data_IF_965414535024
#
_entry.id   IF_965414535024
#
_cell.length_a   1.000
_cell.length_b   1.000
_cell.length_c   1.000
_cell.angle_alpha   90.00
_cell.angle_beta   90.00
_cell.angle_gamma   90.00
#
_symmetry.space_group_name_H-M   'P 1'
#
loop_
_entity.id
_entity.type
_entity.pdbx_description
1 polymer ?
#
# COMPACT_ATOMS: atom_id res chain seq x y z
N UNK A 1 27.14 7.18 -13.21
CA UNK A 1 26.18 7.27 -14.13
C UNK A 1 24.61 7.33 -13.30
N UNK A 2 24.32 8.23 -13.19
CA UNK A 2 23.17 8.25 -12.00
C UNK A 2 21.48 7.79 -13.32
N UNK A 3 20.69 7.40 -12.34
CA UNK A 3 19.64 6.60 -13.17
C UNK A 3 18.56 6.84 -11.84
N UNK A 4 17.25 7.42 -12.70
CA UNK A 4 15.83 7.00 -11.97
C UNK A 4 15.60 5.55 -11.89
N UNK A 5 14.94 5.01 -10.78
CA UNK A 5 14.25 3.92 -10.70
C UNK A 5 13.09 4.19 -9.91
N UNK A 6 11.38 3.78 -11.29
CA UNK A 6 10.38 3.27 -10.47
C UNK A 6 10.07 1.78 -10.20
N UNK A 7 10.00 2.00 -8.74
CA UNK A 7 9.83 0.70 -8.23
C UNK A 7 8.06 0.58 -7.42
N UNK A 8 7.65 -0.69 -7.82
CA UNK A 8 6.51 -1.22 -7.14
C UNK A 8 7.43 -1.95 -5.55
N UNK A 9 6.50 -1.13 -4.98
CA UNK A 9 6.52 -1.63 -3.33
C UNK A 9 5.79 -2.86 -2.66
N UNK A 10 5.00 -3.02 -4.00
CA UNK A 10 4.11 -4.32 -3.45
C UNK A 10 2.98 -3.41 -3.04
N UNK A 11 1.34 -4.13 -2.65
CA UNK A 11 0.84 -3.80 -1.85
C UNK A 11 0.41 -4.27 -0.24
N UNK A 12 2.03 -3.64 0.35
CA UNK A 12 1.75 -3.45 2.05
C UNK A 12 2.48 -4.34 2.47
N UNK A 13 2.46 -5.86 2.29
CA UNK A 13 3.55 -6.63 3.00
C UNK A 13 4.67 -6.64 2.14
N UNK A 14 5.93 -6.51 3.52
CA UNK A 14 6.97 -5.99 2.91
C UNK A 14 8.11 -7.51 1.57
N UNK A 15 7.29 -8.34 2.02
CA UNK A 15 7.84 -9.74 1.22
C UNK A 15 7.36 -9.55 -0.15
N UNK A 16 6.35 -8.66 -0.85
CA UNK A 16 6.10 -8.36 -2.01
C UNK A 16 6.80 -7.52 -2.72
N UNK A 17 7.92 -6.84 -2.23
CA UNK A 17 8.93 -6.27 -3.09
C UNK A 17 10.01 -7.25 -3.47
N UNK A 18 9.79 -7.08 -5.32
CA UNK A 18 10.73 -8.16 -5.78
C UNK A 18 11.91 -8.05 -5.91
N UNK A 19 12.50 -9.11 -5.84
CA UNK A 19 13.97 -9.22 -5.60
C UNK A 19 14.73 -7.77 -6.39
N UNK A 20 14.40 -7.92 -7.33
CA UNK A 20 14.87 -6.30 -8.13
C UNK A 20 14.53 -5.16 -7.44
N UNK A 21 13.49 -5.31 -7.20
CA UNK A 21 12.99 -3.89 -5.84
C UNK A 21 14.08 -3.88 -5.15
N UNK A 22 14.08 -4.88 -4.20
CA UNK A 22 15.13 -5.39 -2.86
C UNK A 22 16.56 -4.29 -3.18
N UNK A 23 17.03 -5.32 -4.20
CA UNK A 23 18.75 -5.08 -5.08
C UNK A 23 18.57 -3.13 -5.54
N UNK A 24 17.51 -3.31 -5.47
CA UNK A 24 18.01 -1.67 -6.14
C UNK A 24 17.63 -0.28 -5.21
N UNK A 25 16.39 -0.77 -4.28
CA UNK A 25 16.71 -0.05 -3.37
C UNK A 25 17.64 -0.04 -1.98
N UNK A 26 18.38 -1.08 -1.87
CA UNK A 26 19.79 -1.17 -1.27
C UNK A 26 20.75 -0.27 -1.76
N UNK A 27 20.30 0.10 -3.34
CA UNK A 27 21.82 0.65 -3.61
C UNK A 27 21.73 1.97 -3.99
N UNK A 28 20.19 2.62 -3.34
CA UNK A 28 19.58 3.99 -3.82
C UNK A 28 20.40 5.09 -2.77
N UNK A 29 20.71 6.11 -3.54
CA UNK A 29 21.08 7.49 -2.85
C UNK A 29 20.54 8.30 -2.14
N UNK A 30 18.74 8.26 -3.40
CA UNK A 30 17.50 8.81 -3.03
C UNK A 30 16.47 8.02 -2.90
N UNK A 31 15.52 8.20 -1.92
CA UNK A 31 14.70 7.11 -2.29
C UNK A 31 12.93 8.70 -2.13
N UNK A 32 12.22 8.75 -2.73
CA UNK A 32 11.22 9.28 -3.34
C UNK A 32 10.18 8.49 -2.99
N UNK A 33 9.60 8.16 -1.48
CA UNK A 33 8.33 7.78 -1.31
C UNK A 33 7.45 7.79 -1.61
N UNK A 34 5.97 7.56 -1.62
CA UNK A 34 4.66 7.87 -1.40
C UNK A 34 3.47 7.37 0.07
N UNK A 35 2.65 8.24 -0.17
CA UNK A 35 1.65 7.47 1.35
C UNK A 35 1.18 6.04 1.50
N UNK A 36 1.43 5.22 0.03
CA UNK A 36 0.73 3.97 0.20
C UNK A 36 2.31 2.79 0.19
N UNK A 37 3.29 3.31 0.28
CA UNK A 37 4.36 2.47 0.58
C UNK A 37 4.65 2.41 2.37
N UNK A 38 5.11 1.12 2.58
CA UNK A 38 4.76 0.46 4.05
C UNK A 38 6.79 1.05 4.23
N UNK A 39 6.07 2.09 5.46
CA UNK A 39 7.47 2.60 5.34
C UNK A 39 9.10 1.64 5.76
N UNK A 40 8.53 0.31 6.67
CA UNK A 40 9.77 -0.23 6.88
C UNK A 40 10.54 -0.75 5.86
N UNK A 41 10.12 -0.82 4.95
CA UNK A 41 10.40 -0.87 3.17
C UNK A 41 12.20 -0.03 2.81
N UNK A 42 12.41 1.19 4.12
CA UNK A 42 13.05 2.06 3.67
C UNK A 42 14.46 1.21 5.14
N UNK A 43 14.25 0.06 5.80
CA UNK A 43 15.08 -0.35 6.33
C UNK A 43 16.14 -0.89 5.61
N UNK A 44 15.84 -1.51 4.04
CA UNK A 44 16.82 -2.01 3.28
C UNK A 44 17.39 -1.33 2.72
N UNK A 45 17.70 0.22 2.65
CA UNK A 45 18.33 1.80 2.51
C UNK A 45 19.72 1.47 2.93
N UNK A 46 20.95 1.77 2.47
CA UNK A 46 22.09 1.69 2.97
C UNK A 46 21.76 2.80 3.63
N UNK A 47 22.52 3.26 5.23
CA UNK A 47 23.00 4.09 6.15
C UNK A 47 22.76 5.46 5.33
N UNK A 48 23.75 5.45 3.87
CA UNK A 48 23.61 7.00 3.30
C UNK A 48 22.91 7.42 3.01
N UNK A 49 21.54 6.75 2.39
CA UNK A 49 20.68 7.35 1.47
C UNK A 49 20.07 8.07 2.29
N UNK A 50 19.20 9.53 1.20
CA UNK A 50 18.41 10.32 1.36
C UNK A 50 16.90 9.99 1.41
N UNK A 51 15.99 9.81 2.27
CA UNK A 51 14.20 9.77 2.26
C UNK A 51 13.78 11.46 1.83
N UNK A 52 12.58 10.86 1.15
CA UNK A 52 11.74 12.23 0.35
C UNK A 52 10.31 11.62 0.45
N UNK A 53 9.58 12.44 1.42
CA UNK A 53 8.33 11.80 1.14
C UNK A 53 7.60 12.76 0.13
N UNK A 54 6.53 12.06 -0.50
CA UNK A 54 6.26 12.69 -1.58
C UNK A 54 4.47 12.79 -2.13
N UNK A 55 3.95 11.95 -0.74
CA UNK A 55 2.82 12.14 -0.58
C UNK A 55 1.95 13.15 -0.37
N UNK A 56 0.78 12.91 -0.51
CA UNK A 56 -0.28 13.73 0.45
C UNK A 56 -0.93 13.85 1.84
N UNK A 57 -0.63 14.32 2.66
CA UNK A 57 -0.61 14.83 4.32
C UNK A 57 -2.17 15.30 4.10
N UNK A 58 -2.83 14.74 4.96
CA UNK A 58 -4.69 15.71 5.43
C UNK A 58 -3.57 16.78 6.11
N UNK A 59 -3.98 18.29 5.43
CA UNK A 59 -3.21 19.87 5.87
C UNK A 59 -2.18 20.38 5.88
N UNK A 60 -1.31 19.70 5.24
CA UNK A 60 0.42 20.43 4.91
C UNK A 60 0.38 20.54 3.49
N UNK A 61 0.98 21.50 3.00
CA UNK A 61 0.73 22.53 2.12
C UNK A 61 2.12 21.52 0.97
N UNK A 62 1.37 21.00 -0.04
CA UNK A 62 1.42 19.59 -0.58
C UNK A 62 2.76 19.84 -1.99
N UNK A 63 3.70 18.85 -2.20
CA UNK A 63 4.29 18.95 -3.50
C UNK A 63 3.20 18.47 -4.46
N UNK A 64 2.35 19.29 -5.26
CA UNK A 64 1.88 18.96 -6.27
C UNK A 64 2.69 17.81 -7.51
N UNK A 65 1.57 16.99 -8.10
CA UNK A 65 2.10 16.36 -8.89
C UNK A 65 3.40 16.70 -9.77
N UNK A 66 2.98 18.38 -10.66
CA UNK A 66 4.30 19.28 -11.04
C UNK A 66 5.80 19.26 -10.73
N UNK A 67 5.29 19.23 -8.96
CA UNK A 67 6.44 19.12 -8.19
C UNK A 67 7.58 17.91 -7.81
N UNK A 68 6.38 16.80 -7.86
CA UNK A 68 7.47 15.32 -8.11
C UNK A 68 7.70 15.63 -9.21
N UNK A 69 7.45 15.43 -10.02
CA UNK A 69 8.17 15.21 -11.63
C UNK A 69 9.47 16.50 -11.80
N UNK A 70 9.66 17.56 -10.95
CA UNK A 70 10.62 18.72 -11.07
C UNK A 70 11.43 18.02 -9.98
N UNK A 71 11.21 17.40 -9.43
CA UNK A 71 12.15 17.16 -7.87
C UNK A 71 12.93 15.88 -8.79
N UNK A 72 12.64 14.89 -9.62
CA UNK A 72 12.87 14.10 -9.82
C UNK A 72 14.02 14.11 -10.96
N UNK A 73 13.60 15.32 -11.99
CA UNK A 73 14.50 16.24 -12.69
C UNK A 73 15.67 16.24 -11.82
N UNK A 74 15.50 17.42 -10.67
CA UNK A 74 16.62 17.67 -9.67
C UNK A 74 17.43 17.05 -9.29
N UNK A 75 17.43 15.67 -8.88
CA UNK A 75 17.87 14.78 -8.18
C UNK A 75 18.45 13.57 -9.42
N UNK A 76 17.98 13.67 -10.17
CA UNK A 76 18.16 12.75 -11.29
C UNK A 76 19.43 13.57 -12.45
N UNK A 77 19.67 14.87 -12.00
CA UNK A 77 21.08 15.31 -12.29
C UNK A 77 22.22 15.81 -11.98
N UNK A 78 21.77 14.83 -10.49
CA UNK A 78 23.03 15.29 -9.79
C UNK A 78 23.94 13.39 -9.72
N UNK A 79 23.84 12.81 -10.64
CA UNK A 79 24.67 11.47 -10.92
C UNK A 79 24.45 10.43 -10.23
N UNK A 80 23.37 9.98 -9.54
CA UNK A 80 22.90 9.70 -8.06
C UNK A 80 21.87 8.68 -8.73
N UNK A 81 22.04 7.39 -7.95
CA UNK A 81 20.89 6.29 -7.83
C UNK A 81 19.28 6.87 -7.23
N UNK A 82 18.80 7.32 -7.98
CA UNK A 82 17.28 7.64 -7.37
C UNK A 82 15.89 6.63 -7.50
N UNK A 83 15.73 6.59 -6.49
CA UNK A 83 14.11 5.31 -6.13
C UNK A 83 13.60 6.15 -6.14
N UNK A 84 12.59 5.78 -7.52
CA UNK A 84 11.05 6.70 -6.75
C UNK A 84 9.87 5.29 -6.41
N UNK A 85 9.95 4.89 -5.38
CA UNK A 85 9.40 3.64 -4.25
C UNK A 85 7.48 4.12 -4.17
N UNK A 86 7.21 3.70 -5.06
CA UNK A 86 5.47 3.32 -5.43
C UNK A 86 4.74 2.21 -4.82
N UNK A 87 3.56 2.70 -4.15
CA UNK A 87 2.74 1.69 -3.54
C UNK A 87 2.00 0.61 -5.00
N UNK A 88 1.93 -0.74 -4.64
CA UNK A 88 1.64 -1.39 -5.87
C UNK A 88 2.56 -1.69 -6.74
N UNK A 89 1.91 -1.24 -8.13
CA UNK A 89 2.83 -1.51 -8.98
C UNK A 89 3.03 -0.03 -9.59
N UNK A 90 4.06 0.05 -10.74
CA UNK A 90 4.32 1.77 -10.92
C UNK A 90 3.59 2.24 -12.30
N UNK A 91 2.86 0.62 -13.27
CA UNK A 91 2.36 0.77 -14.55
C UNK A 91 0.96 0.82 -14.03
N UNK A 92 0.04 0.46 -13.12
CA UNK A 92 -1.30 0.55 -12.72
C UNK A 92 -1.82 1.16 -11.75
N UNK A 93 -2.35 2.22 -12.40
CA UNK A 93 -2.57 3.82 -11.94
C UNK A 93 -2.15 4.93 -10.91
N UNK A 94 -1.07 4.14 -11.42
CA UNK A 94 0.67 5.14 -10.33
C UNK A 94 1.08 6.15 -11.26
N UNK A 95 0.48 6.84 -12.46
CA UNK A 95 1.13 7.98 -13.08
C UNK A 95 2.46 7.99 -13.33
N UNK A 96 2.43 6.50 -13.81
CA UNK A 96 4.23 7.01 -14.09
C UNK A 96 4.75 7.13 -15.56
N UNK A 97 3.87 7.07 -16.48
CA UNK A 97 3.59 7.66 -17.71
C UNK A 97 3.77 8.95 -17.73
N UNK A 98 3.31 9.70 -16.80
CA UNK A 98 3.30 11.50 -16.71
C UNK A 98 4.87 11.72 -16.26
N UNK A 99 5.61 11.04 -15.19
CA UNK A 99 6.75 10.80 -14.44
C UNK A 99 8.18 10.92 -15.71
N UNK A 100 8.02 9.69 -16.35
CA UNK A 100 8.46 9.54 -17.60
C UNK A 100 8.87 10.06 -18.95
N UNK A 101 7.35 10.71 -19.05
CA UNK A 101 7.57 11.91 -20.08
C UNK A 101 8.61 13.21 -19.74
N UNK A 102 8.05 13.28 -18.42
CA UNK A 102 9.58 14.54 -17.95
C UNK A 102 10.66 14.52 -17.90
N UNK A 103 11.66 13.00 -17.34
CA UNK A 103 12.22 12.49 -17.29
C UNK A 103 13.31 12.48 -18.51
N UNK A 104 12.46 11.64 -19.82
CA UNK A 104 13.03 11.80 -20.85
C UNK A 104 13.23 13.63 -21.80
N UNK A 105 12.67 14.58 -21.55
CA UNK A 105 12.74 15.79 -22.01
C UNK A 105 13.67 16.33 -21.44
N UNK A 106 14.13 15.89 -19.84
CA UNK A 106 15.41 16.20 -19.27
C UNK A 106 16.71 15.13 -19.77
N UNK A 107 16.06 14.35 -20.55
CA UNK A 107 17.73 13.23 -21.15
C UNK A 107 18.07 12.71 -19.97
N UNK A 108 17.27 12.25 -18.70
CA UNK A 108 17.51 11.27 -17.60
C UNK A 108 17.15 9.58 -18.04
N UNK A 109 18.33 8.71 -17.25
CA UNK A 109 17.64 8.08 -17.93
C UNK A 109 17.27 7.14 -16.60
N UNK A 110 16.19 6.36 -17.06
CA UNK A 110 15.23 5.99 -16.07
C UNK A 110 15.26 4.18 -16.36
N UNK A 111 14.50 3.29 -15.66
CA UNK A 111 14.05 2.24 -15.38
C UNK A 111 13.17 1.64 -14.65
N UNK A 112 12.16 0.62 -14.98
CA UNK A 112 10.77 0.64 -14.07
C UNK A 112 11.10 -0.99 -13.66
N UNK A 113 11.03 -1.01 -12.49
CA UNK A 113 11.04 -2.48 -12.00
C UNK A 113 9.20 -2.37 -11.31
N UNK A 114 8.84 -3.54 -11.86
CA UNK A 114 7.21 -3.66 -11.64
C UNK A 114 7.11 -4.44 -10.33
N UNK A 115 5.86 -4.35 -9.53
CA UNK A 115 5.68 -4.55 -8.10
C UNK A 115 4.14 -5.36 -8.28
N UNK A 116 3.97 -5.70 -7.01
CA UNK A 116 2.50 -6.54 -6.92
C UNK A 116 1.29 -5.41 -6.23
N UNK A 117 0.70 -5.44 -7.45
CA UNK A 117 -0.47 -4.52 -7.69
C UNK A 117 -1.18 -5.25 -6.65
N UNK A 118 -2.60 -4.04 -6.07
CA UNK A 118 -3.51 -4.17 -5.39
C UNK A 118 -4.64 -5.42 -5.15
N UNK A 119 -4.64 -5.52 -6.65
CA UNK A 119 -5.67 -6.44 -7.27
C UNK A 119 -4.94 -8.01 -7.14
N UNK A 120 -3.98 -8.03 -7.17
CA UNK A 120 -3.51 -9.16 -7.19
C UNK A 120 -3.25 -9.44 -5.58
N UNK A 121 -2.78 -8.58 -4.76
CA UNK A 121 -2.65 -9.08 -3.25
C UNK A 121 -3.95 -9.05 -2.72
N UNK A 122 -4.97 -8.21 -2.99
CA UNK A 122 -6.14 -8.16 -2.43
C UNK A 122 -6.49 -9.93 -3.02
N UNK A 123 -6.76 -10.43 -4.13
CA UNK A 123 -7.27 -12.02 -4.75
C UNK A 123 -6.21 -12.62 -3.84
N UNK A 124 -5.23 -12.67 -3.95
CA UNK A 124 -4.47 -13.94 -3.20
C UNK A 124 -4.40 -14.41 -1.53
N UNK A 125 -4.77 -13.00 -1.02
CA UNK A 125 -4.48 -12.63 0.66
C UNK A 125 -5.75 -12.83 1.19
N UNK A 126 -7.18 -12.27 0.42
CA UNK A 126 -8.54 -12.26 0.63
C UNK A 126 -9.11 -14.17 0.26
N UNK A 127 -8.49 -15.11 -0.88
CA UNK A 127 -8.78 -16.23 -1.07
C UNK A 127 -10.59 -15.80 -2.15
N UNK A 128 -10.33 -15.06 -2.65
CA UNK A 128 -10.93 -14.60 -3.63
C UNK A 128 -10.16 -14.56 -5.42
N UNK A 129 -9.91 -15.60 -6.14
CA UNK A 129 -9.08 -15.92 -7.12
C UNK A 129 -10.05 -14.91 -7.88
N UNK A 130 -8.93 -13.83 -8.77
CA UNK A 130 -9.61 -13.39 -9.83
C UNK A 130 -10.17 -13.44 -11.46
N UNK A 131 -9.72 -14.81 -11.32
CA UNK A 131 -10.12 -15.99 -13.03
C UNK A 131 -10.95 -17.49 -12.31
N UNK A 132 -11.89 -17.80 -12.34
CA UNK A 132 -12.31 -19.52 -12.69
C UNK A 132 -12.60 -19.84 -13.37
N UNK A 133 -12.17 -20.87 -13.57
CA UNK A 133 -12.72 -21.65 -15.37
C UNK A 133 -14.23 -21.68 -15.46
N UNK A 134 -14.92 -21.76 -14.35
CA UNK A 134 -16.51 -21.73 -14.27
C UNK A 134 -17.68 -21.29 -14.62
N UNK A 135 -16.73 -19.30 -13.75
CA UNK A 135 -17.61 -18.59 -13.52
C UNK A 135 -16.59 -16.72 -13.36
N UNK A 136 -15.23 -17.06 -14.40
CA UNK A 136 -14.80 -15.63 -14.59
C UNK A 136 -12.93 -15.92 -15.68
N UNK A 137 -13.77 -15.36 -17.17
CA UNK A 137 -12.63 -15.54 -17.99
C UNK A 137 -12.26 -14.74 -18.14
N UNK A 138 -12.27 -13.54 -17.46
CA UNK A 138 -11.81 -11.52 -17.95
C UNK A 138 -11.33 -11.30 -16.53
N UNK A 139 -10.48 -10.44 -16.47
CA UNK A 139 -10.19 -9.51 -15.38
C UNK A 139 -9.90 -8.14 -16.21
N UNK A 140 -10.74 -6.99 -15.27
CA UNK A 140 -10.71 -6.19 -15.77
C UNK A 140 -9.99 -5.12 -14.48
N UNK A 141 -9.19 -4.60 -14.23
CA UNK A 141 -8.70 -3.27 -13.79
C UNK A 141 -9.41 -2.43 -14.18
N UNK A 142 -10.15 -1.27 -13.04
CA UNK A 142 -10.91 -0.18 -13.55
C UNK A 142 -10.58 1.09 -12.25
N UNK A 143 -10.52 2.10 -12.61
CA UNK A 143 -10.78 2.74 -11.26
C UNK A 143 -12.02 3.90 -11.75
N UNK A 144 -12.14 4.13 -9.95
CA UNK A 144 -13.49 5.28 -10.07
C UNK A 144 -13.59 6.54 -10.70
N UNK A 145 -11.78 6.78 -10.34
CA UNK A 145 -12.19 8.14 -10.68
C UNK A 145 -11.55 8.29 -12.11
N UNK A 146 -12.59 8.86 -12.88
CA UNK A 146 -12.72 8.67 -14.54
C UNK A 146 -12.34 10.23 -15.12
N UNK A 147 -12.42 10.04 -16.67
CA UNK A 147 -12.29 11.83 -17.43
C UNK A 147 -14.25 11.35 -17.09
N UNK A 148 -14.35 13.44 -17.37
CA UNK A 148 -15.44 13.92 -17.34
C UNK A 148 -16.11 13.01 -18.46
N UNK A 149 -17.07 12.41 -19.15
CA UNK A 149 -17.33 11.80 -20.67
C UNK A 149 -16.95 10.34 -20.61
N UNK A 150 -16.70 9.37 -19.55
CA UNK A 150 -16.68 8.45 -20.41
C UNK A 150 -17.46 7.52 -19.74
N UNK A 151 -17.72 6.94 -20.73
CA UNK A 151 -19.11 5.87 -20.72
C UNK A 151 -18.46 4.41 -20.60
N UNK A 152 -19.22 3.72 -19.45
CA UNK A 152 -17.99 2.53 -19.36
C UNK A 152 -19.58 1.27 -19.38
N UNK A 153 -19.42 0.43 -20.49
CA UNK A 153 -20.43 -0.69 -20.40
C UNK A 153 -20.32 -1.90 -18.85
N UNK A 154 -20.41 -1.21 -17.69
CA UNK A 154 -20.62 -2.65 -16.56
C UNK A 154 -21.01 -4.04 -17.10
N UNK A 155 -21.94 -3.89 -18.11
CA UNK A 155 -22.81 -5.22 -18.10
C UNK A 155 -21.66 -5.65 -18.82
N UNK A 156 -21.27 -5.83 -20.21
CA UNK A 156 -20.01 -6.20 -20.65
C UNK A 156 -18.96 -6.76 -19.88
N UNK A 157 -18.60 -5.93 -18.90
CA UNK A 157 -17.26 -6.17 -18.11
C UNK A 157 -17.62 -7.28 -16.88
N UNK A 158 -18.68 -7.66 -16.87
CA UNK A 158 -19.38 -8.10 -15.03
C UNK A 158 -19.59 -9.55 -15.76
N UNK A 159 -20.18 -9.48 -17.30
CA UNK A 159 -20.58 -10.23 -17.89
C UNK A 159 -19.44 -11.77 -17.96
N UNK A 160 -19.15 -13.12 -17.08
CA UNK A 160 -18.44 -14.03 -17.22
C UNK A 160 -16.94 -13.16 -16.76
N UNK A 161 -17.02 -12.79 -15.94
CA UNK A 161 -15.94 -11.87 -15.83
C UNK A 161 -15.56 -11.22 -14.04
N UNK A 162 -14.20 -10.78 -14.05
CA UNK A 162 -14.15 -9.93 -12.68
C UNK A 162 -13.52 -9.10 -13.01
N UNK A 163 -14.48 -7.94 -11.96
CA UNK A 163 -13.92 -6.22 -11.94
C UNK A 163 -13.12 -6.02 -10.93
N UNK A 164 -12.11 -5.55 -10.92
CA UNK A 164 -11.85 -4.52 -9.68
C UNK A 164 -11.03 -3.49 -10.18
N UNK A 165 -12.18 -2.97 -8.76
CA UNK A 165 -12.33 -1.31 -8.49
C UNK A 165 -11.67 -0.87 -8.05
N UNK A 166 -10.71 0.26 -8.32
CA UNK A 166 -9.43 0.45 -6.96
C UNK A 166 -10.21 2.41 -7.40
N UNK A 167 -9.96 3.00 -6.16
CA UNK A 167 -10.21 4.42 -5.41
C UNK A 167 -11.93 4.01 -5.85
N UNK A 168 -12.32 2.98 -5.46
CA UNK A 168 -13.86 3.00 -5.68
C UNK A 168 -14.73 3.08 -4.37
N UNK A 169 -14.36 3.12 -3.38
CA UNK A 169 -15.56 3.66 -2.10
C UNK A 169 -15.79 4.89 -2.26
N UNK A 170 -15.28 6.05 -2.45
CA UNK A 170 -15.67 7.58 -2.60
C UNK A 170 -16.62 7.33 -3.48
N UNK A 171 -16.92 6.91 -4.54
CA UNK A 171 -17.54 6.81 -5.96
C UNK A 171 -18.36 5.17 -5.92
N UNK A 172 -18.59 4.88 -4.97
CA UNK A 172 -19.56 3.12 -4.88
C UNK A 172 -20.95 3.96 -4.81
N UNK A 173 -21.44 4.46 -4.55
CA UNK A 173 -22.68 5.11 -4.88
C UNK A 173 -23.55 4.95 -6.25
N UNK A 174 -22.03 6.47 -6.94
CA UNK A 174 -22.58 6.32 -8.26
C UNK A 174 -22.13 5.52 -8.97
N UNK A 175 -21.49 4.16 -8.66
CA UNK A 175 -20.99 2.68 -9.44
C UNK A 175 -21.79 2.35 -9.06
N UNK A 176 -22.42 2.14 -8.22
CA UNK A 176 -24.11 0.82 -7.84
C UNK A 176 -25.11 1.38 -8.59
N UNK A 177 -25.38 2.63 -8.80
CA UNK A 177 -26.38 3.05 -9.52
C UNK A 177 -26.19 2.74 -10.85
N UNK A 178 -25.52 2.78 -11.82
CA UNK A 178 -24.34 2.86 -12.78
C UNK A 178 -24.66 1.46 -13.32
N UNK A 179 -24.50 0.42 -12.29
CA UNK A 179 -24.32 -1.29 -12.54
C UNK A 179 -25.44 -1.26 -12.92
N UNK A 180 -26.70 -1.19 -11.53
CA UNK A 180 -28.48 -1.62 -11.91
C UNK A 180 -28.59 -0.61 -13.02
N UNK A 181 -28.38 0.16 -13.30
CA UNK A 181 -28.76 1.19 -14.75
C UNK A 181 -28.76 0.10 -15.47
N UNK A 182 -27.65 -0.36 -15.80
CA UNK A 182 -27.31 -0.95 -17.05
C UNK A 182 -27.66 -2.60 -16.98
N UNK A 183 -28.27 -3.14 -16.10
CA UNK A 183 -29.03 -4.44 -16.09
C UNK A 183 -28.10 -5.52 -15.43
N UNK A 184 -26.90 -4.73 -15.24
CA UNK A 184 -26.00 -5.71 -14.09
C UNK A 184 -27.24 -6.38 -12.83
N UNK A 185 -26.78 -7.68 -12.49
CA UNK A 185 -27.49 -8.46 -11.65
C UNK A 185 -27.20 -7.77 -10.36
N UNK A 186 -28.86 -7.54 -9.35
CA UNK A 186 -28.38 -6.77 -8.13
C UNK A 186 -27.73 -7.76 -7.31
N UNK A 187 -27.87 -8.79 -7.15
CA UNK A 187 -27.24 -10.17 -6.49
C UNK A 187 -25.91 -10.29 -6.83
N UNK A 188 -25.34 -10.08 -8.11
CA UNK A 188 -23.84 -9.96 -8.44
C UNK A 188 -22.64 -10.19 -6.87
N UNK A 189 -22.11 -10.97 -6.38
CA UNK A 189 -21.42 -10.53 -5.41
C UNK A 189 -20.46 -9.66 -5.56
N UNK A 190 -20.02 -9.44 -4.78
CA UNK A 190 -19.40 -7.93 -4.40
C UNK A 190 -18.24 -7.86 -3.13
N UNK A 191 -16.56 -8.63 -3.09
CA UNK A 191 -15.86 -8.26 -1.88
C UNK A 191 -15.27 -6.64 -1.76
N UNK A 192 -15.24 -6.55 -1.10
CA UNK A 192 -14.52 -4.81 -0.13
C UNK A 192 -13.15 -5.08 0.20
N UNK A 193 -12.01 -5.05 -0.01
CA UNK A 193 -10.74 -5.59 0.77
C UNK A 193 -10.16 -4.17 1.26
N UNK A 194 -10.22 -3.81 2.46
CA UNK A 194 -9.05 -2.63 3.10
C UNK A 194 -7.27 -3.36 3.09
N UNK A 195 -6.94 -2.35 3.03
CA UNK A 195 -5.38 -2.89 3.50
C UNK A 195 -4.96 -4.29 3.09
N UNK A 196 -5.55 -4.86 2.05
CA UNK A 196 -4.83 -5.97 1.41
C UNK A 196 -3.30 -6.20 1.31
N UNK A 197 -3.26 -7.64 2.18
CA UNK A 197 -2.17 -8.30 2.50
C UNK A 197 -1.09 -7.37 3.69
N UNK A 198 -1.82 -6.34 4.30
CA UNK A 198 -1.03 -5.96 5.76
C UNK A 198 -1.88 -7.09 6.85
N UNK A 199 -1.28 -7.33 7.64
CA UNK A 199 -1.96 -7.74 9.22
C UNK A 199 -3.13 -6.95 9.76
N UNK A 200 -3.76 -5.70 9.27
CA UNK A 200 -5.05 -4.65 9.56
C UNK A 200 -6.26 -5.45 8.57
N UNK A 201 -6.02 -6.36 7.43
CA UNK A 201 -6.88 -6.18 6.27
C UNK A 201 -8.10 -6.47 6.85
N UNK A 202 -9.13 -5.99 6.03
CA UNK A 202 -10.67 -6.27 6.30
C UNK A 202 -11.43 -6.40 5.09
N UNK A 203 -11.66 -7.63 4.84
CA UNK A 203 -12.46 -8.46 4.10
C UNK A 203 -13.92 -8.51 4.00
N UNK A 204 -14.85 -7.38 3.53
CA UNK A 204 -16.37 -8.10 3.67
C UNK A 204 -16.88 -8.39 2.36
N UNK A 205 -17.48 -8.98 2.50
CA UNK A 205 -18.40 -9.54 1.23
C UNK A 205 -19.78 -9.31 1.47
N UNK A 206 -20.42 -8.72 0.29
CA UNK A 206 -21.87 -8.22 0.03
C UNK A 206 -22.60 -8.76 -1.16
N UNK A 207 -23.40 -7.84 -2.03
CA UNK A 207 -23.99 -8.15 -3.17
C UNK A 207 -23.72 -6.61 -3.67
N UNK A 208 -24.34 -6.22 -5.32
CA UNK A 208 -24.38 -5.37 -5.75
C UNK A 208 -25.04 -4.18 -5.18
N UNK A 209 -26.68 -4.91 -4.76
CA UNK A 209 -27.58 -3.82 -3.98
C UNK A 209 -27.15 -3.76 -2.92
N UNK A 210 -26.50 -4.04 -1.80
CA UNK A 210 -26.30 -3.75 -0.64
C UNK A 210 -24.78 -2.91 -0.49
N UNK A 211 -23.92 -3.08 -1.43
CA UNK A 211 -22.63 -2.36 -1.45
C UNK A 211 -22.48 -1.07 -0.79
N UNK A 212 -22.85 -0.34 -1.08
CA UNK A 212 -23.22 1.19 -0.39
C UNK A 212 -23.63 1.01 1.25
N UNK A 213 -24.23 0.23 1.47
CA UNK A 213 -24.66 0.38 2.53
C UNK A 213 -23.75 -0.40 3.48
N UNK A 214 -22.87 -1.63 3.01
CA UNK A 214 -21.79 -2.35 3.78
C UNK A 214 -20.58 -1.26 3.85
N UNK A 215 -20.43 -0.18 2.64
CA UNK A 215 -19.57 0.56 2.66
C UNK A 215 -19.73 1.46 4.16
N UNK A 216 -20.71 2.12 4.44
CA UNK A 216 -21.00 2.80 5.16
C UNK A 216 -21.05 2.18 7.31
N UNK A 217 -22.24 0.76 7.03
CA UNK A 217 -21.91 -0.03 8.38
C UNK A 217 -20.37 0.02 8.77
N UNK A 218 -20.00 -0.82 7.81
CA UNK A 218 -18.39 -1.32 8.05
C UNK A 218 -17.36 -0.14 8.39
N UNK A 219 -17.70 1.53 7.96
CA UNK A 219 -17.05 2.50 7.96
C UNK A 219 -15.54 2.20 6.92
N UNK A 220 -15.69 1.40 6.15
CA UNK A 220 -14.44 1.31 5.07
C UNK A 220 -14.13 2.59 4.27
N UNK A 221 -12.89 2.40 4.77
CA UNK A 221 -11.89 3.61 4.36
C UNK A 221 -10.77 3.33 3.18
N UNK A 222 -9.86 3.88 2.78
CA UNK A 222 -9.30 4.06 1.63
C UNK A 222 -7.36 3.79 2.52
N UNK A 223 -7.06 3.19 1.87
CA UNK A 223 -6.76 2.03 0.73
C UNK A 223 -8.08 1.17 0.52
N UNK A 224 -8.70 0.77 -0.48
CA UNK A 224 -9.41 -0.09 -0.47
C UNK A 224 -9.20 -0.50 -1.98
N UNK A 225 -10.09 -1.81 -2.31
CA UNK A 225 -10.25 -2.64 -3.28
C UNK A 225 -11.25 -3.43 -3.40
N UNK A 226 -12.57 -2.76 -4.38
CA UNK A 226 -13.90 -3.70 -4.48
C UNK A 226 -13.25 -4.19 -6.07
N UNK A 227 -14.01 -5.87 -5.26
CA UNK A 227 -13.86 -6.76 -6.71
C UNK A 227 -15.41 -7.29 -6.99
N UNK A 228 -15.81 -7.59 -8.02
CA UNK A 228 -17.29 -7.75 -8.42
C UNK A 228 -16.77 -8.99 -9.30
N UNK A 229 -18.18 -9.72 -9.13
CA UNK A 229 -17.96 -10.73 -9.95
C UNK A 229 -18.38 -12.33 -8.85
N UNK A 230 -18.73 -13.39 -9.91
CA UNK A 230 -19.34 -14.79 -9.08
C UNK A 230 -17.68 -15.21 -8.70
N UNK A 231 -16.92 -15.11 -8.82
CA UNK A 231 -15.26 -15.69 -7.91
C UNK A 231 -15.34 -14.87 -6.51
N UNK A 232 -15.97 -13.72 -6.29
CA UNK A 232 -16.23 -13.65 -4.46
C UNK A 232 -16.89 -14.90 -3.86
N UNK A 233 -17.38 -15.48 -4.85
CA UNK A 233 -19.12 -16.64 -3.68
C UNK A 233 -17.59 -17.72 -3.69
N UNK A 234 -16.36 -17.88 -4.12
CA UNK A 234 -15.08 -18.67 -3.31
C UNK A 234 -14.74 -18.63 -2.47
N UNK A 235 -15.00 -17.53 -1.85
CA UNK A 235 -14.32 -16.99 -0.22
C UNK A 235 -15.72 -17.67 0.98
N UNK A 236 -15.44 -18.45 1.63
CA UNK A 236 -15.94 -18.79 2.64
C UNK A 236 -15.60 -18.91 3.95
N UNK A 237 -15.98 -17.48 4.67
CA UNK A 237 -15.50 -16.82 5.72
C UNK A 237 -14.01 -16.30 5.70
N UNK A 238 -13.48 -17.00 7.19
CA UNK A 238 -11.90 -16.35 6.89
C UNK A 238 -10.78 -17.42 5.62
N UNK A 239 -9.87 -16.77 5.44
CA UNK A 239 -8.98 -17.38 4.47
C UNK A 239 -7.45 -17.79 5.50
N UNK A 240 -6.42 -18.15 4.62
CA UNK A 240 -5.19 -18.69 5.27
C UNK A 240 -4.84 -17.42 5.75
N UNK A 241 -4.48 -16.59 5.15
CA UNK A 241 -3.90 -15.09 5.76
C UNK A 241 -4.93 -14.55 7.52
N UNK A 242 -5.96 -14.60 6.96
CA UNK A 242 -6.92 -14.03 8.36
C UNK A 242 -6.75 -14.96 9.59
N UNK A 243 -6.34 -16.60 9.23
CA UNK A 243 -5.99 -17.61 10.06
C UNK A 243 -4.28 -17.41 11.05
N UNK A 244 -3.66 -16.57 10.80
CA UNK A 244 -2.45 -16.46 11.21
C UNK A 244 -2.45 -15.79 12.31
N UNK A 245 -1.15 -16.44 13.58
CA UNK A 245 -1.56 -16.15 14.99
C UNK A 245 -1.79 -14.41 15.39
N UNK A 246 -0.87 -14.15 14.78
CA UNK A 246 -0.96 -12.51 15.10
C UNK A 246 -1.91 -11.90 13.81
N UNK A 247 -2.71 -12.36 13.39
CA UNK A 247 -3.25 -11.29 12.50
C UNK A 247 -4.48 -10.45 13.07
N UNK A 248 -4.51 -9.10 12.50
CA UNK A 248 -4.96 -8.22 13.22
C UNK A 248 -4.52 -7.70 14.37
N UNK A 249 -3.46 -8.06 14.99
CA UNK A 249 -2.31 -7.32 16.31
C UNK A 249 -1.71 -5.76 15.35
N UNK A 250 -1.79 -4.90 16.02
CA UNK A 250 -0.96 -3.70 15.62
C UNK A 250 0.30 -3.91 16.56
N UNK A 251 1.46 -3.98 16.08
CA UNK A 251 2.82 -4.27 17.16
C UNK A 251 3.66 -3.29 16.61
N UNK A 252 3.81 -2.50 17.82
CA UNK A 252 5.18 -1.80 17.41
C UNK A 252 6.72 -2.29 18.21
N UNK A 253 7.29 -2.43 17.15
CA UNK A 253 8.86 -3.21 18.14
C UNK A 253 9.59 -1.83 18.04
N UNK A 254 10.81 -1.71 19.38
CA UNK A 254 11.10 -0.84 19.49
C UNK A 254 12.75 -1.79 20.15
N UNK A 255 13.89 -0.83 19.86
CA UNK A 255 15.33 -1.15 20.20
C UNK A 255 15.97 -0.05 20.15
N UNK A 256 17.05 0.25 21.22
CA UNK A 256 18.15 0.90 20.78
C UNK A 256 19.21 0.80 19.60
N UNK A 257 19.24 -0.24 19.63
CA UNK A 257 20.07 -1.12 18.51
C UNK A 257 19.23 -1.22 17.19
N UNK A 258 20.08 -1.06 16.08
CA UNK A 258 19.30 -1.16 15.12
C UNK A 258 18.75 -2.47 14.27
N UNK A 259 16.96 -1.87 14.18
CA UNK A 259 16.43 -3.35 14.33
C UNK A 259 16.35 -3.98 12.82
N UNK A 260 17.07 -5.10 12.94
CA UNK A 260 17.08 -6.01 11.14
C UNK A 260 15.47 -6.46 10.31
N UNK A 261 15.92 -6.07 9.22
CA UNK A 261 14.08 -6.41 8.53
C UNK A 261 13.80 -7.69 8.56
N UNK A 262 14.64 -8.84 8.84
CA UNK A 262 14.10 -10.08 8.94
C UNK A 262 13.29 -10.38 10.31
N UNK A 263 13.59 -9.41 12.03
CA UNK A 263 13.21 -9.28 12.04
C UNK A 263 11.41 -8.39 12.30
N UNK A 264 11.79 -7.62 11.88
CA UNK A 264 10.74 -7.27 11.27
C UNK A 264 9.20 -8.13 10.54
N UNK A 265 9.97 -9.31 9.28
CA UNK A 265 9.53 -9.97 8.51
C UNK A 265 8.85 -11.24 9.62
N UNK A 266 9.69 -11.43 10.56
CA UNK A 266 9.39 -12.73 11.57
C UNK A 266 7.64 -12.52 12.27
N UNK A 267 7.66 -11.47 12.33
CA UNK A 267 6.00 -10.81 12.89
C UNK A 267 5.45 -10.68 11.97
N UNK A 268 4.96 -10.20 10.45
CA UNK A 268 4.41 -9.81 9.57
C UNK A 268 3.67 -10.92 8.97
N UNK A 269 5.08 -12.16 8.80
CA UNK A 269 4.85 -13.60 8.18
C UNK A 269 3.72 -14.33 9.26
N UNK A 270 3.53 -13.91 10.60
CA UNK A 270 2.21 -14.54 11.67
C UNK A 270 1.11 -13.63 11.28
N UNK A 271 1.27 -12.78 10.20
CA UNK A 271 0.11 -11.69 10.19
C UNK A 271 -0.06 -10.71 10.61
N UNK A 272 1.28 -10.09 11.46
CA UNK A 272 1.13 -8.54 12.39
C UNK A 272 1.47 -7.78 11.50
N UNK A 273 0.50 -6.77 12.22
CA UNK A 273 0.88 -5.12 11.36
C UNK A 273 2.01 -4.34 12.11
N UNK A 274 2.92 -4.69 11.66
CA UNK A 274 3.76 -4.05 12.39
C UNK A 274 5.02 -2.81 12.34
N UNK A 275 4.95 -2.34 13.01
CA UNK A 275 6.26 -0.70 13.04
C UNK A 275 7.16 -0.96 13.63
N UNK A 276 8.47 -1.01 12.91
CA UNK A 276 9.64 -0.56 14.03
C UNK A 276 10.34 0.69 14.74
N UNK A 277 10.82 1.35 15.71
CA UNK A 277 11.70 2.10 15.74
C UNK A 277 12.98 1.83 16.49
N UNK A 278 14.24 2.77 16.30
CA UNK A 278 15.26 2.60 16.82
C UNK A 278 15.04 3.56 17.84
N UNK A 279 15.31 4.23 18.67
CA UNK A 279 15.47 4.88 19.68
C UNK A 279 16.60 4.90 20.19
N UNK A 280 17.03 6.57 21.20
CA UNK A 280 18.19 6.47 21.84
C UNK A 280 19.13 7.31 21.17
N UNK A 281 20.71 7.61 21.83
CA UNK A 281 21.30 8.83 20.97
C UNK A 281 22.27 8.54 19.65
N UNK A 282 22.15 6.73 19.45
CA UNK A 282 22.51 5.88 18.35
C UNK A 282 21.31 5.81 17.18
N UNK A 283 20.30 6.44 17.20
CA UNK A 283 19.32 5.70 16.63
C UNK A 283 19.18 6.97 14.91
N UNK A 284 18.93 6.23 13.98
CA UNK A 284 18.59 6.17 12.61
C UNK A 284 18.02 7.82 12.21
N UNK A 285 18.69 8.80 12.50
CA UNK A 285 17.92 10.42 12.29
C UNK A 285 17.18 10.59 10.89
N UNK A 286 17.37 9.68 10.54
CA UNK A 286 16.48 9.27 8.53
C UNK A 286 15.53 9.25 9.28
N UNK A 287 15.09 8.67 9.97
CA UNK A 287 13.96 8.21 9.82
C UNK A 287 13.41 8.87 11.27
N UNK A 288 13.89 10.03 11.93
CA UNK A 288 13.14 10.92 13.26
C UNK A 288 11.51 11.08 12.57
N UNK A 289 11.31 12.05 11.48
CA UNK A 289 10.12 12.15 10.87
C UNK A 289 9.30 11.37 10.36
N UNK A 290 9.96 10.27 10.03
CA UNK A 290 9.01 9.67 9.48
C UNK A 290 8.30 8.92 10.56
N UNK A 291 8.74 8.46 12.15
CA UNK A 291 8.76 7.87 12.85
C UNK A 291 7.65 9.02 13.61
N UNK A 292 7.87 9.64 13.96
CA UNK A 292 7.10 10.87 14.46
C UNK A 292 5.52 11.08 13.45
N UNK A 293 6.06 11.19 12.39
CA UNK A 293 4.39 11.39 11.01
C UNK A 293 3.56 9.62 11.85
N UNK A 294 4.12 8.64 11.57
CA UNK A 294 3.88 7.54 11.36
C UNK A 294 3.11 7.23 12.90
N UNK A 295 3.21 7.58 13.97
CA UNK A 295 3.08 7.65 15.22
C UNK A 295 1.65 8.24 15.61
N UNK A 296 1.62 9.67 14.75
CA UNK A 296 0.62 10.52 15.38
C UNK A 296 -0.45 9.80 13.92
N UNK A 297 -0.28 9.04 13.05
CA UNK A 297 -1.49 8.49 12.33
C UNK A 297 -1.91 7.25 12.43
N UNK A 298 -0.99 6.06 13.36
CA UNK A 298 -1.63 5.19 13.70
C UNK A 298 -1.09 5.19 15.55
N UNK A 299 -2.15 3.95 15.76
CA UNK A 299 -2.50 3.37 17.63
C UNK A 299 -1.52 1.89 17.39
N UNK A 300 -1.10 1.59 18.36
CA UNK A 300 -0.68 -0.47 18.70
C UNK A 300 -1.25 -0.68 19.44
N UNK A 301 -1.93 -1.82 19.79
CA UNK A 301 -2.46 -2.85 20.61
C UNK A 301 -1.26 -3.23 21.49
N UNK A 302 -0.30 -3.55 20.81
CA UNK A 302 0.93 -3.78 21.71
C UNK A 302 2.52 -3.26 21.32
N UNK A 303 3.44 -3.08 22.27
CA UNK A 303 4.88 -2.32 22.69
C UNK A 303 5.53 -3.78 22.80
N UNK A 304 6.16 -4.01 21.78
CA UNK A 304 7.05 -4.85 21.88
C UNK A 304 8.99 -4.32 22.30
N UNK A 305 9.57 -4.47 23.46
CA UNK A 305 11.15 -4.35 23.48
C UNK A 305 12.31 -5.49 23.07
N UNK A 306 12.62 -5.16 22.00
CA UNK A 306 13.50 -6.49 21.67
C UNK A 306 14.55 -6.15 22.82
N UNK A 307 15.08 -5.11 23.05
CA UNK A 307 16.18 -5.45 24.24
C UNK A 307 15.49 -5.38 25.75
N UNK A 308 15.60 -6.59 26.85
CA UNK A 308 15.47 -6.44 28.22
C UNK A 308 15.50 -5.59 28.74
N UNK A 309 16.63 -4.64 28.67
CA UNK A 309 17.47 -3.49 29.40
C UNK A 309 16.50 -2.47 28.93
N UNK A 310 15.23 -2.11 27.87
CA UNK A 310 14.57 -1.44 27.47
C UNK A 310 13.05 -1.61 28.36
N UNK A 311 12.96 -2.38 28.76
CA UNK A 311 12.12 -2.66 29.64
C UNK A 311 12.04 -2.61 30.99
N UNK A 312 13.33 -1.80 31.34
CA UNK A 312 13.54 -1.14 32.88
C UNK A 312 12.99 0.29 32.81
N UNK A 313 13.68 1.40 31.16
CA UNK A 313 13.65 2.09 31.01
C UNK A 313 12.82 3.09 30.38
N UNK A 314 11.90 2.20 29.66
CA UNK A 314 10.20 2.46 28.98
C UNK A 314 9.40 1.87 29.55
N UNK A 315 9.35 1.18 30.87
CA UNK A 315 8.10 0.84 31.25
C UNK A 315 6.55 1.45 31.54
N UNK A 316 7.06 2.39 31.35
CA UNK A 316 5.48 3.28 31.15
C UNK A 316 5.17 3.04 29.42
N UNK A 317 4.07 2.66 29.01
CA UNK A 317 3.34 2.64 27.75
C UNK A 317 3.41 4.15 27.51
N UNK A 318 3.26 5.01 28.46
CA UNK A 318 2.98 6.18 28.70
C UNK A 318 3.89 7.16 27.91
N UNK A 319 5.09 6.85 27.97
CA UNK A 319 6.07 8.10 27.60
C UNK A 319 6.77 7.74 26.21
N UNK A 320 5.96 6.53 25.25
CA UNK A 320 6.68 6.80 24.07
C UNK A 320 5.12 7.12 23.49
N UNK A 321 3.90 6.80 23.97
CA UNK A 321 2.47 7.34 23.97
C UNK A 321 2.33 8.85 23.51
N UNK A 322 3.05 9.45 24.09
CA UNK A 322 3.07 11.10 24.53
C UNK A 322 3.68 11.88 23.86
N UNK A 323 4.92 10.68 23.17
CA UNK A 323 5.85 12.03 22.14
C UNK A 323 6.76 12.41 22.14
N UNK A 324 7.11 12.00 23.45
CA UNK A 324 7.93 12.96 23.87
C UNK A 324 9.92 12.83 23.89
N UNK A 325 10.36 11.46 22.93
CA UNK A 325 11.34 10.87 22.47
C UNK A 325 11.46 11.01 21.38
N UNK A 326 11.03 11.96 20.68
CA UNK A 326 11.98 12.24 18.97
C UNK A 326 11.79 13.57 18.81
#
# INVERSE_FOLDING_TARGET
MGKVYFVGAGSGDPELLTLKGKRVLESADVIIYDRLVHPVLLYLAKDSARFIFSGKYPKNHVLKQKNINQLLVEEGKQDQIIVRLKGGDPGIFGRVGEEIATLKTAEISYEIVPGVTAASAASSYSGIPLTHRESSSKVTLATAHRQVGETVDFKGLTENGTMCLYMGVERAASTQEKLLQQGVSKHLPVAIIEWASLGRQRTMTTTIEEMVKTIELEQVQNPSLIILGEVVSCRNGSDWFEQLPLFGRKILLIDTEKIDFETILSYTQQGADVYAIQVGESRDRRFDMIHQQYLKDHYFDEVVYLNERLTTMYKKQWDILNKQFI
#
